data_IF_744165276353
#
_entry.id   IF_744165276353
#
_cell.length_a   1.000
_cell.length_b   1.000
_cell.length_c   1.000
_cell.angle_alpha   90.00
_cell.angle_beta   90.00
_cell.angle_gamma   90.00
#
_symmetry.space_group_name_H-M   'P 1'
#
loop_
_entity.id
_entity.type
_entity.pdbx_description
1 polymer ?
#
# COMPACT_ATOMS: atom_id res chain seq x y z
N UNK A 1 11.35 -28.73 -14.75
CA UNK A 1 9.70 -27.47 -14.97
C UNK A 1 10.85 -26.63 -15.92
N UNK A 2 10.39 -26.17 -16.82
CA UNK A 2 11.00 -25.27 -17.78
C UNK A 2 11.43 -23.69 -16.83
N UNK A 3 11.63 -23.05 -16.69
CA UNK A 3 11.61 -21.48 -15.97
C UNK A 3 11.59 -20.80 -17.15
N UNK A 4 10.34 -20.26 -16.95
CA UNK A 4 9.90 -19.68 -18.20
C UNK A 4 10.61 -18.35 -18.08
N UNK A 5 11.68 -17.91 -18.82
CA UNK A 5 11.90 -16.61 -18.63
C UNK A 5 10.98 -15.83 -18.78
N UNK A 6 11.07 -14.38 -18.07
CA UNK A 6 10.28 -13.25 -18.46
C UNK A 6 11.10 -12.65 -19.80
N UNK A 7 10.31 -11.95 -20.88
CA UNK A 7 11.14 -11.24 -22.18
C UNK A 7 11.12 -10.13 -21.79
N UNK A 8 10.68 -9.52 -20.87
CA UNK A 8 10.48 -8.08 -20.52
C UNK A 8 11.65 -7.41 -20.59
N UNK A 9 12.09 -6.39 -21.22
CA UNK A 9 13.34 -5.21 -21.27
C UNK A 9 13.93 -4.85 -20.36
N UNK A 10 12.99 -5.07 -18.61
CA UNK A 10 13.39 -5.15 -17.57
C UNK A 10 13.43 -6.45 -16.60
N UNK A 11 13.43 -7.31 -17.35
CA UNK A 11 14.16 -8.37 -16.42
C UNK A 11 15.86 -8.62 -16.88
N UNK A 12 16.85 -8.74 -15.80
CA UNK A 12 18.01 -9.14 -15.85
C UNK A 12 17.58 -10.43 -15.44
N UNK A 13 18.55 -11.73 -16.10
CA UNK A 13 19.25 -12.71 -15.56
C UNK A 13 20.17 -12.26 -14.63
N UNK A 14 20.10 -13.30 -13.44
CA UNK A 14 20.68 -12.90 -11.96
C UNK A 14 20.51 -12.03 -11.88
N UNK A 15 19.77 -11.35 -11.80
CA UNK A 15 19.27 -9.61 -10.61
C UNK A 15 19.66 -10.86 -9.11
N UNK A 16 20.36 -10.13 -8.23
CA UNK A 16 20.58 -10.26 -6.73
C UNK A 16 20.30 -9.19 -6.18
N UNK A 17 19.83 -9.83 -4.32
CA UNK A 17 19.76 -8.75 -3.37
C UNK A 17 21.23 -7.94 -3.72
N UNK A 18 21.20 -6.86 -3.05
CA UNK A 18 22.02 -5.94 -2.58
C UNK A 18 22.53 -6.69 -1.58
N UNK A 19 24.02 -5.82 -1.74
CA UNK A 19 24.86 -6.50 0.04
C UNK A 19 24.03 -5.55 0.82
N UNK A 20 23.81 -6.00 1.81
CA UNK A 20 23.94 -5.15 3.21
C UNK A 20 25.24 -4.39 3.66
N UNK A 21 25.00 -3.07 3.53
CA UNK A 21 26.45 -2.72 4.68
C UNK A 21 26.34 -2.48 5.76
N UNK A 22 25.47 -3.52 6.56
CA UNK A 22 25.81 -3.50 8.30
C UNK A 22 25.44 -4.90 8.49
N UNK A 23 25.71 -5.36 9.42
CA UNK A 23 25.87 -7.35 9.80
C UNK A 23 23.70 -7.54 10.08
N UNK A 24 23.68 -6.30 10.66
CA UNK A 24 21.78 -6.35 11.29
C UNK A 24 21.13 -5.40 10.86
N UNK A 25 21.77 -4.73 9.72
CA UNK A 25 20.84 -3.37 9.25
C UNK A 25 19.37 -3.89 7.88
N UNK A 26 19.19 -2.36 7.54
CA UNK A 26 18.44 -2.96 6.51
C UNK A 26 19.17 -1.99 5.40
N UNK A 27 18.51 -3.04 4.29
CA UNK A 27 19.18 -3.06 3.06
C UNK A 27 18.43 -2.02 2.27
N UNK A 28 19.00 -1.71 1.12
CA UNK A 28 18.35 -1.46 0.14
C UNK A 28 17.56 -2.82 -0.83
N UNK A 29 16.25 -2.57 -1.02
CA UNK A 29 15.78 -3.55 -1.46
C UNK A 29 14.62 -4.04 -0.94
N UNK A 30 14.68 -4.06 0.12
CA UNK A 30 14.28 -5.19 1.18
C UNK A 30 13.01 -4.32 1.74
N UNK A 31 11.89 -5.86 1.44
CA UNK A 31 10.66 -5.60 1.76
C UNK A 31 10.01 -5.65 3.08
N UNK A 32 9.23 -4.70 3.79
CA UNK A 32 8.97 -4.98 5.05
C UNK A 32 7.96 -4.89 5.05
N UNK A 33 7.03 -4.94 6.11
CA UNK A 33 5.72 -4.41 6.30
C UNK A 33 5.35 -3.01 7.36
N UNK A 34 4.43 -2.07 6.92
CA UNK A 34 4.59 -0.56 7.67
C UNK A 34 2.88 -0.52 7.86
N UNK A 35 2.44 0.27 8.58
CA UNK A 35 0.91 0.61 9.38
C UNK A 35 0.79 2.13 7.99
N UNK A 36 1.35 2.22 6.91
CA UNK A 36 1.07 3.46 6.36
C UNK A 36 -0.23 3.51 5.81
N UNK A 37 -0.80 4.18 5.26
CA UNK A 37 -2.20 4.34 3.88
C UNK A 37 -1.03 4.43 2.71
N UNK A 38 -2.05 3.64 1.56
CA UNK A 38 -2.11 3.89 0.40
C UNK A 38 -2.23 5.35 0.17
N UNK A 39 -3.01 6.10 0.61
CA UNK A 39 -2.74 7.75 0.48
C UNK A 39 -1.68 8.43 0.57
N UNK A 40 -0.91 7.72 1.70
CA UNK A 40 0.29 8.91 2.07
C UNK A 40 1.45 9.23 0.61
N UNK A 41 1.81 8.39 -0.26
CA UNK A 41 2.39 8.79 -1.28
C UNK A 41 1.89 9.81 -1.83
N UNK A 42 0.25 9.85 -2.19
CA UNK A 42 -0.61 10.64 -3.10
C UNK A 42 -0.38 11.52 -2.06
N UNK A 43 -0.82 12.06 -0.77
CA UNK A 43 -0.90 13.33 -0.68
C UNK A 43 0.26 14.29 -0.62
N UNK A 44 1.42 13.37 -0.86
CA UNK A 44 2.77 13.84 -0.70
C UNK A 44 3.20 14.64 -2.27
N UNK A 45 2.42 13.54 -2.65
CA UNK A 45 2.54 13.81 -4.15
C UNK A 45 1.97 15.70 -4.32
N UNK A 46 0.87 15.45 -4.45
CA UNK A 46 0.00 16.47 -4.04
C UNK A 46 0.66 18.16 -3.58
N UNK A 47 0.98 17.87 -2.55
CA UNK A 47 1.78 18.86 -0.89
C UNK A 47 3.07 19.47 -2.03
N UNK A 48 3.01 18.90 -2.52
CA UNK A 48 4.82 19.27 -3.16
C UNK A 48 4.50 19.29 -4.60
N UNK A 49 3.19 19.26 -5.23
CA UNK A 49 2.91 19.78 -6.58
C UNK A 49 2.87 21.43 -6.38
N UNK A 50 3.60 21.89 -7.60
CA UNK A 50 3.50 23.19 -8.16
C UNK A 50 1.86 23.84 -8.25
N UNK A 51 1.52 24.98 -7.70
CA UNK A 51 0.79 25.96 -8.38
C UNK A 51 -0.92 25.37 -7.78
N UNK A 52 -0.66 23.78 -7.22
CA UNK A 52 -2.00 23.34 -6.83
C UNK A 52 -2.75 24.54 -6.16
N UNK A 53 -4.14 24.63 -6.32
CA UNK A 53 -4.89 25.53 -5.59
C UNK A 53 -4.78 24.96 -4.11
N UNK A 54 -4.90 26.64 -3.39
CA UNK A 54 -4.75 26.47 -2.25
C UNK A 54 -5.20 25.94 -1.48
N UNK A 55 -6.88 25.30 -1.39
CA UNK A 55 -7.72 24.85 -1.29
C UNK A 55 -7.23 23.32 -0.96
N UNK A 56 -7.20 22.64 -2.48
CA UNK A 56 -6.77 21.11 -2.79
C UNK A 56 -5.20 21.00 -1.79
N UNK A 57 -4.16 22.13 -2.12
CA UNK A 57 -2.67 21.68 -0.86
C UNK A 57 -3.34 21.86 0.52
N UNK A 58 -4.22 22.36 1.24
CA UNK A 58 -4.15 22.59 2.41
C UNK A 58 -4.91 21.46 3.06
N UNK A 59 -5.93 20.78 2.29
CA UNK A 59 -6.43 19.40 2.21
C UNK A 59 -5.81 18.16 2.33
N UNK A 60 -4.90 18.34 1.06
CA UNK A 60 -3.71 17.54 1.25
C UNK A 60 -2.81 17.23 2.48
N UNK A 61 -2.32 18.80 2.74
CA UNK A 61 -1.56 18.38 3.58
C UNK A 61 -2.05 18.71 5.11
N UNK A 62 -3.07 18.53 5.57
CA UNK A 62 -4.29 18.27 6.52
C UNK A 62 -4.17 16.72 6.43
N UNK A 63 -4.57 16.22 5.24
CA UNK A 63 -4.96 14.70 5.36
C UNK A 63 -3.36 13.85 5.23
N UNK A 64 -2.48 14.68 4.77
CA UNK A 64 -1.04 13.75 4.99
C UNK A 64 -0.63 14.13 6.67
N UNK A 65 -0.99 15.02 6.82
CA UNK A 65 -0.68 15.22 8.73
C UNK A 65 -1.47 14.23 9.58
N UNK A 66 -2.64 14.32 9.33
CA UNK A 66 -3.82 13.69 10.23
C UNK A 66 -3.65 12.04 9.70
N UNK A 67 -2.67 11.48 8.77
CA UNK A 67 -2.88 10.26 8.45
C UNK A 67 -1.40 9.82 9.20
N UNK A 68 -0.41 10.23 8.94
CA UNK A 68 0.96 10.46 9.68
C UNK A 68 0.76 10.62 11.60
N UNK A 69 -0.12 10.92 11.80
CA UNK A 69 -0.38 11.41 13.36
C UNK A 69 -0.87 10.39 13.94
N UNK A 70 -2.00 9.33 13.03
CA UNK A 70 -2.44 7.59 13.55
C UNK A 70 -1.44 6.71 14.21
N UNK A 71 -1.62 6.58 15.38
CA UNK A 71 -0.78 5.04 15.29
C UNK A 71 -0.75 4.30 14.66
N UNK A 72 -1.82 3.68 14.03
CA UNK A 72 -1.97 2.57 12.34
C UNK A 72 -3.12 3.77 11.49
N UNK A 73 -2.47 4.06 10.85
CA UNK A 73 -2.89 4.39 8.70
C UNK A 73 -3.13 3.54 8.04
N UNK A 74 -3.41 2.30 8.35
CA UNK A 74 -3.37 1.22 7.97
C UNK A 74 -4.89 0.26 8.46
N UNK A 75 -6.04 -0.29 7.37
CA UNK A 75 -6.41 -1.67 7.96
C UNK A 75 -5.85 -2.79 8.12
N UNK A 76 -5.19 -2.98 7.33
CA UNK A 76 -4.58 -3.97 7.29
C UNK A 76 -3.78 -4.56 8.57
N UNK A 77 -4.23 -5.27 9.67
CA UNK A 77 -3.79 -6.16 10.66
C UNK A 77 -2.38 -6.38 10.72
N UNK A 78 -2.03 -6.82 9.26
CA UNK A 78 -0.55 -7.37 9.49
C UNK A 78 0.22 -6.33 8.21
N UNK A 79 0.01 -4.92 8.58
CA UNK A 79 0.57 -3.97 7.70
C UNK A 79 0.78 -4.08 6.57
N UNK A 80 1.12 -2.76 5.58
CA UNK A 80 1.46 -2.95 4.27
C UNK A 80 2.45 -3.57 3.55
N UNK A 81 3.05 -3.90 2.61
CA UNK A 81 4.38 -4.11 2.07
C UNK A 81 4.97 -2.49 1.99
N UNK A 82 5.95 -2.20 1.94
CA UNK A 82 7.02 -1.33 1.58
C UNK A 82 8.40 -1.60 1.69
N UNK A 83 8.96 -1.08 0.08
CA UNK A 83 10.21 -1.29 -0.22
C UNK A 83 10.90 -0.34 0.13
N UNK A 84 12.08 -1.00 0.68
CA UNK A 84 12.81 0.04 1.46
C UNK A 84 14.37 0.71 0.45
N UNK A 85 14.27 2.07 -0.12
CA UNK A 85 14.70 2.62 -0.62
C UNK A 85 16.27 2.96 -0.80
N UNK A 86 16.60 2.87 0.44
CA UNK A 86 18.11 3.26 1.05
C UNK A 86 18.49 2.53 2.36
N UNK A 87 19.47 1.93 2.26
CA UNK A 87 19.87 1.10 3.60
C UNK A 87 19.98 2.28 5.02
N UNK A 88 19.97 1.48 5.84
CA UNK A 88 19.59 2.24 7.12
C UNK A 88 20.50 1.11 8.30
N UNK A 89 21.23 1.51 8.86
CA UNK A 89 21.95 0.67 10.46
C UNK A 89 21.23 0.27 11.41
N UNK A 90 20.07 2.09 11.68
CA UNK A 90 19.21 1.14 12.49
C UNK A 90 18.47 0.06 12.78
N UNK A 91 17.60 -0.20 13.36
CA UNK A 91 17.04 -1.72 13.85
C UNK A 91 15.15 -1.00 13.09
N UNK A 92 15.12 -1.88 12.61
CA UNK A 92 13.51 -1.57 11.80
C UNK A 92 12.32 -0.93 12.91
N UNK A 93 12.38 -1.21 14.08
CA UNK A 93 11.58 -1.14 15.36
C UNK A 93 11.77 0.54 15.70
N UNK A 94 12.79 0.99 15.62
CA UNK A 94 13.35 2.91 15.60
C UNK A 94 12.18 3.71 15.16
N UNK A 95 11.71 4.09 15.71
CA UNK A 95 10.95 5.35 14.07
C UNK A 95 12.04 6.59 13.93
N UNK A 96 11.78 6.86 12.88
CA UNK A 96 12.96 7.35 12.16
C UNK A 96 12.38 7.99 10.77
N UNK A 97 12.78 8.75 10.19
CA UNK A 97 12.79 9.09 8.83
C UNK A 97 12.85 7.82 8.34
N UNK A 98 12.14 7.14 7.60
CA UNK A 98 13.03 6.18 6.08
C UNK A 98 12.54 6.46 4.98
N UNK A 99 13.16 6.32 3.79
CA UNK A 99 12.58 6.61 2.46
C UNK A 99 12.38 5.21 1.69
N UNK A 100 11.54 5.29 1.68
CA UNK A 100 10.57 4.02 1.12
C UNK A 100 9.63 4.21 -0.26
N UNK A 101 9.03 3.49 -1.31
CA UNK A 101 8.04 3.11 -1.69
C UNK A 101 6.87 2.13 -1.32
N UNK A 102 5.71 2.66 -1.40
CA UNK A 102 4.63 1.40 -1.01
C UNK A 102 4.08 0.44 -2.11
N UNK A 103 4.07 -0.86 -1.70
CA UNK A 103 3.81 -2.07 -2.56
C UNK A 103 1.94 -2.02 -2.14
N UNK A 104 1.24 -2.25 -2.77
CA UNK A 104 -0.56 -2.13 -2.75
C UNK A 104 -1.03 -3.16 -3.58
N UNK A 105 -2.23 -3.52 -3.36
CA UNK A 105 -3.64 -4.49 -4.06
C UNK A 105 -4.29 -3.48 -4.75
N UNK A 106 -4.23 -2.02 -4.27
CA UNK A 106 -5.44 -1.10 -4.52
C UNK A 106 -6.85 -1.96 -4.42
N UNK A 107 -7.17 -2.76 -3.33
CA UNK A 107 -8.42 -3.26 -2.88
C UNK A 107 -8.85 -4.34 -3.83
N UNK A 108 -8.12 -4.82 -5.17
CA UNK A 108 -8.74 -6.06 -5.71
C UNK A 108 -9.38 -5.10 -7.49
N UNK A 109 -9.14 -3.63 -7.18
CA UNK A 109 -9.60 -3.13 -8.61
C UNK A 109 -8.75 -2.89 -9.55
N UNK A 110 -9.48 -2.90 -10.66
CA UNK A 110 -8.52 -2.69 -11.90
C UNK A 110 -7.93 -1.39 -11.89
N UNK A 111 -6.54 -1.45 -12.20
CA UNK A 111 -5.94 -0.13 -12.30
C UNK A 111 -6.72 0.81 -13.01
N UNK A 112 -7.51 0.39 -14.12
CA UNK A 112 -8.34 1.77 -14.96
C UNK A 112 -9.43 2.08 -14.43
N UNK A 113 -9.98 2.00 -13.35
CA UNK A 113 -10.85 2.11 -12.47
C UNK A 113 -10.61 2.95 -11.52
N UNK A 114 -9.22 2.45 -10.97
CA UNK A 114 -9.23 3.95 -10.00
C UNK A 114 -8.46 5.38 -10.58
N UNK A 115 -8.48 6.71 -9.38
CA UNK A 115 -8.22 8.01 -9.77
C UNK A 115 -7.12 7.79 -10.11
N UNK A 116 -6.55 8.68 -11.83
CA UNK A 116 -5.42 8.40 -12.69
C UNK A 116 -4.27 9.24 -12.10
N UNK A 117 -4.62 9.45 -10.76
CA UNK A 117 -3.19 9.97 -9.89
C UNK A 117 -2.35 8.50 -9.34
N UNK A 118 -3.43 7.45 -9.26
CA UNK A 118 -3.03 5.80 -8.92
C UNK A 118 -2.05 5.01 -10.22
N UNK A 119 -2.98 5.71 -11.20
CA UNK A 119 -2.63 4.82 -12.82
C UNK A 119 -1.06 5.64 -13.54
N UNK A 120 -1.28 7.15 -12.83
CA UNK A 120 0.37 7.96 -13.28
C UNK A 120 1.34 7.39 -12.20
N UNK A 121 1.23 6.75 -11.37
CA UNK A 121 2.63 5.95 -10.47
C UNK A 121 2.35 4.99 -10.30
N UNK A 122 1.61 4.35 -10.50
CA UNK A 122 1.41 3.07 -10.24
C UNK A 122 2.22 2.21 -11.30
N UNK A 123 3.14 1.15 -10.83
CA UNK A 123 3.67 0.43 -11.52
C UNK A 123 4.09 -0.98 -11.07
N UNK A 124 3.26 -2.03 -11.86
CA UNK A 124 3.09 -3.66 -11.88
C UNK A 124 4.38 -4.19 -11.21
N UNK A 125 3.72 -5.39 -10.31
CA UNK A 125 4.71 -5.51 -9.80
C UNK A 125 4.40 -7.61 -10.32
N UNK A 126 5.32 -7.85 -10.95
CA UNK A 126 5.44 -9.06 -11.65
C UNK A 126 5.50 -10.13 -10.63
N UNK A 127 3.74 -10.82 -10.84
CA UNK A 127 3.47 -12.57 -10.55
C UNK A 127 4.02 -13.61 -11.67
N UNK A 128 3.77 -14.47 -10.39
CA UNK A 128 4.01 -15.90 -10.88
C UNK A 128 3.03 -16.05 -12.06
N UNK A 129 1.88 -16.18 -12.22
CA UNK A 129 1.15 -16.77 -13.38
C UNK A 129 -0.08 -15.76 -14.04
N UNK A 130 1.00 -14.40 -14.35
CA UNK A 130 0.56 -13.75 -15.47
C UNK A 130 0.65 -13.40 -16.64
N UNK A 131 0.45 -13.90 -17.59
CA UNK A 131 0.51 -13.58 -19.44
C UNK A 131 0.65 -12.13 -19.06
N UNK A 132 1.41 -11.39 -18.43
CA UNK A 132 1.67 -10.07 -19.13
C UNK A 132 2.11 -10.16 -20.50
N UNK A 133 1.34 -9.19 -21.25
CA UNK A 133 1.88 -8.88 -22.38
C UNK A 133 3.16 -8.63 -22.93
N UNK A 134 3.86 -9.39 -23.84
CA UNK A 134 5.07 -8.69 -24.11
C UNK A 134 5.39 -7.10 -24.10
N UNK A 135 6.27 -7.36 -23.56
CA UNK A 135 6.49 -5.50 -23.78
C UNK A 135 6.08 -4.83 -22.55
N UNK A 136 4.92 -5.21 -21.45
CA UNK A 136 4.39 -4.49 -20.27
C UNK A 136 5.92 -4.16 -19.09
N UNK A 137 5.78 -2.73 -19.13
CA UNK A 137 6.54 -2.59 -17.90
C UNK A 137 6.67 -3.01 -16.42
N UNK A 138 7.11 -3.75 -15.73
CA UNK A 138 6.96 -4.14 -14.88
C UNK A 138 8.55 -4.45 -13.40
N UNK A 139 7.84 -4.67 -12.49
CA UNK A 139 9.21 -4.94 -11.55
C UNK A 139 9.34 -6.01 -11.17
N UNK A 140 10.28 -6.76 -11.03
CA UNK A 140 10.20 -8.37 -10.38
C UNK A 140 10.98 -8.33 -9.04
N UNK A 141 10.14 -9.15 -8.04
CA UNK A 141 10.73 -9.36 -6.85
C UNK A 141 11.56 -10.63 -6.24
N UNK A 142 12.28 -11.12 -5.79
CA UNK A 142 13.11 -12.12 -5.55
C UNK A 142 12.45 -12.74 -4.07
N UNK A 143 11.97 -13.84 -3.60
CA UNK A 143 11.57 -14.69 -4.42
C UNK A 143 10.20 -13.97 -5.11
N UNK A 144 9.95 -14.71 -6.49
CA UNK A 144 8.76 -14.10 -7.21
C UNK A 144 7.17 -13.68 -6.41
N UNK A 145 6.74 -12.51 -7.06
CA UNK A 145 5.32 -12.47 -6.45
C UNK A 145 4.32 -13.27 -6.51
N UNK A 146 3.50 -13.52 -5.46
CA UNK A 146 2.91 -14.42 -5.94
C UNK A 146 1.44 -13.66 -6.70
N UNK A 147 1.06 -12.37 -5.86
CA UNK A 147 -0.62 -11.84 -6.27
C UNK A 147 -0.26 -10.90 -7.60
N UNK A 148 -1.11 -11.14 -8.13
CA UNK A 148 -1.56 -10.54 -9.63
C UNK A 148 -2.20 -9.40 -9.89
N UNK A 149 -2.19 -8.77 -8.57
CA UNK A 149 -3.04 -7.21 -8.89
C UNK A 149 -1.92 -6.57 -7.46
N UNK A 150 -0.68 -7.12 -7.31
CA UNK A 150 0.48 -6.07 -6.74
C UNK A 150 0.67 -4.94 -8.26
N UNK A 151 0.99 -3.50 -7.20
CA UNK A 151 1.30 -2.72 -7.78
C UNK A 151 2.54 -1.72 -6.59
N UNK A 152 3.45 -1.19 -6.94
CA UNK A 152 4.39 -0.51 -6.14
C UNK A 152 4.06 1.20 -7.16
N UNK A 153 3.31 1.93 -5.42
CA UNK A 153 3.58 3.27 -5.96
C UNK A 153 5.09 3.82 -6.18
N UNK A 154 5.45 4.33 -6.89
CA UNK A 154 6.56 4.55 -7.89
C UNK A 154 7.11 5.79 -7.11
N UNK A 155 6.71 6.30 -6.10
CA UNK A 155 6.97 7.50 -5.53
C UNK A 155 7.78 7.84 -4.18
N UNK A 156 9.06 7.85 -4.28
CA UNK A 156 9.86 8.01 -2.81
C UNK A 156 9.42 8.94 -2.20
N UNK A 157 8.81 8.63 -0.63
CA UNK A 157 8.95 9.43 0.17
C UNK A 157 8.82 8.86 1.69
N UNK A 158 9.57 9.99 2.41
CA UNK A 158 9.62 9.53 3.43
C UNK A 158 8.51 9.49 4.84
N UNK A 159 9.01 7.96 5.45
CA UNK A 159 8.04 7.19 6.99
C UNK A 159 8.61 7.67 8.12
N UNK A 160 7.75 8.27 9.17
CA UNK A 160 8.27 8.18 10.20
C UNK A 160 8.07 6.66 11.03
N UNK A 161 7.30 5.88 10.37
CA UNK A 161 6.59 4.59 11.12
C UNK A 161 7.69 3.74 11.12
N UNK A 162 7.50 3.18 12.59
CA UNK A 162 8.35 1.71 12.78
C UNK A 162 8.06 0.67 11.60
N UNK A 163 9.20 0.06 11.20
CA UNK A 163 8.64 -0.95 10.30
C UNK A 163 8.78 -2.33 11.28
N UNK A 164 7.29 -3.26 10.98
CA UNK A 164 6.73 -3.99 11.31
C UNK A 164 7.60 -5.05 11.31
N UNK A 165 7.82 -5.78 10.24
CA UNK A 165 8.15 -7.03 10.14
C UNK A 165 9.16 -6.89 8.99
N UNK A 166 10.06 -7.51 8.35
CA UNK A 166 10.01 -8.03 7.01
C UNK A 166 9.71 -9.86 6.41
N UNK A 167 8.81 -8.89 5.54
CA UNK A 167 7.91 -9.53 4.33
C UNK A 167 8.50 -10.67 4.27
N UNK A 168 7.92 -11.81 4.39
CA UNK A 168 8.26 -13.45 4.04
C UNK A 168 7.80 -13.51 2.69
N UNK A 169 8.33 -14.26 2.30
CA UNK A 169 7.30 -14.93 1.45
C UNK A 169 6.46 -15.99 1.19
N UNK A 170 6.19 -16.48 2.34
CA UNK A 170 5.33 -17.68 2.89
C UNK A 170 3.49 -16.82 2.26
N UNK A 171 3.30 -16.22 2.12
CA UNK A 171 2.02 -15.30 1.80
C UNK A 171 1.76 -14.58 0.46
N UNK A 172 2.81 -14.53 -0.07
CA UNK A 172 3.54 -13.55 -0.99
C UNK A 172 4.42 -14.11 -2.33
N UNK A 173 4.73 -15.64 -2.07
CA UNK A 173 5.21 -16.36 -3.09
C UNK A 173 5.39 -17.73 -2.35
N UNK A 174 5.85 -18.66 -2.79
CA UNK A 174 5.69 -20.16 -2.94
C UNK A 174 6.99 -20.98 -2.63
N UNK A 175 7.74 -20.34 -1.81
CA UNK A 175 9.30 -20.08 -0.92
C UNK A 175 9.11 -20.07 0.08
N UNK A 176 8.55 -20.76 1.09
CA UNK A 176 8.23 -20.47 2.58
C UNK A 176 9.72 -20.27 3.06
N UNK A 177 9.65 -19.28 4.01
CA UNK A 177 11.15 -19.02 4.70
C UNK A 177 11.89 -18.12 3.93
N UNK A 178 11.80 -17.53 2.75
CA UNK A 178 12.57 -16.65 2.37
C UNK A 178 12.18 -15.20 2.49
N UNK A 179 13.13 -14.64 2.62
CA UNK A 179 12.44 -13.26 2.84
C UNK A 179 12.09 -11.92 1.31
N UNK A 180 11.18 -11.60 0.86
CA UNK A 180 10.27 -10.64 -0.10
C UNK A 180 11.79 -9.69 -0.32
N UNK A 181 12.40 -9.44 -1.51
CA UNK A 181 13.45 -8.59 -1.92
C UNK A 181 13.48 -7.88 -3.14
N UNK A 182 13.75 -6.96 -3.64
CA UNK A 182 14.11 -6.53 -4.68
C UNK A 182 15.34 -6.33 -5.09
N UNK A 183 15.65 -7.22 -6.39
CA UNK A 183 17.30 -7.05 -6.32
C UNK A 183 17.84 -5.80 -6.92
N UNK A 184 19.46 -5.61 -7.27
CA UNK A 184 19.96 -4.40 -7.36
C UNK A 184 19.16 -4.05 -8.97
N UNK A 185 18.80 -4.61 -9.82
CA UNK A 185 18.40 -4.17 -11.24
C UNK A 185 16.99 -3.99 -10.71
N UNK A 186 16.34 -4.50 -10.29
CA UNK A 186 15.04 -4.16 -10.04
C UNK A 186 14.69 -2.92 -9.28
N UNK A 187 15.81 -2.29 -7.88
CA UNK A 187 16.03 -1.20 -7.40
C UNK A 187 16.47 -0.25 -8.12
N UNK A 188 17.13 -0.23 -9.32
CA UNK A 188 17.48 0.86 -9.86
C UNK A 188 16.55 1.66 -11.16
N UNK A 189 15.72 0.44 -11.34
CA UNK A 189 14.67 0.85 -12.04
C UNK A 189 13.72 1.21 -11.69
N UNK A 190 13.16 0.87 -10.41
CA UNK A 190 11.72 1.60 -9.60
C UNK A 190 12.72 2.91 -9.19
N UNK A 191 13.61 3.00 -8.99
CA UNK A 191 14.09 4.82 -8.48
C UNK A 191 14.38 5.12 -10.02
N UNK A 192 14.99 4.66 -11.13
CA UNK A 192 14.65 5.55 -12.42
C UNK A 192 12.88 6.31 -12.74
N UNK A 193 12.35 4.69 -12.41
CA UNK A 193 10.60 5.30 -12.11
C UNK A 193 10.18 6.46 -11.56
N UNK A 194 10.67 6.05 -10.05
CA UNK A 194 10.47 7.28 -9.10
C UNK A 194 10.96 8.74 -9.83
N UNK A 195 12.51 8.82 -9.97
CA UNK A 195 12.85 10.16 -11.05
C UNK A 195 11.60 10.30 -11.81
N UNK A 196 11.91 9.84 -12.62
CA UNK A 196 11.33 9.92 -14.45
C UNK A 196 9.61 10.42 -13.66
N UNK A 197 9.07 9.77 -12.98
CA UNK A 197 7.62 10.21 -13.12
C UNK A 197 7.31 11.50 -11.84
N UNK A 198 8.35 11.68 -11.00
CA UNK A 198 7.97 12.84 -10.80
C UNK A 198 9.16 14.28 -11.19
N UNK A 199 10.13 14.38 -12.06
CA UNK A 199 10.06 14.97 -12.77
C UNK A 199 9.12 15.13 -14.00
N UNK A 200 8.51 14.41 -14.42
CA UNK A 200 7.58 14.54 -15.71
C UNK A 200 6.58 15.28 -14.83
N UNK A 201 5.87 14.93 -13.97
CA UNK A 201 5.12 15.66 -12.88
C UNK A 201 5.26 17.06 -12.69
N UNK A 202 6.65 17.60 -11.70
CA UNK A 202 6.41 18.40 -11.94
C UNK A 202 7.07 19.40 -13.16
N UNK A 203 7.35 19.01 -14.01
CA UNK A 203 7.53 19.51 -15.53
C UNK A 203 6.09 20.13 -15.98
N UNK A 204 5.22 19.19 -15.84
CA UNK A 204 3.73 19.63 -16.04
C UNK A 204 3.21 20.30 -15.27
N UNK A 205 3.13 20.45 -14.08
CA UNK A 205 2.71 21.37 -13.57
C UNK A 205 2.99 22.42 -13.65
N UNK A 206 4.58 22.78 -13.84
CA UNK A 206 4.91 24.08 -13.83
C UNK A 206 4.61 24.90 -15.70
N UNK A 207 4.60 23.39 -16.03
CA UNK A 207 3.92 24.14 -17.66
C UNK A 207 2.81 24.33 -17.72
N UNK A 208 2.22 23.87 -17.05
CA UNK A 208 0.73 23.95 -16.44
C UNK A 208 0.01 24.59 -15.26
N UNK A 209 0.08 25.12 -15.18
CA UNK A 209 -0.28 25.65 -13.57
C UNK A 209 -1.67 24.55 -13.09
N UNK A 210 -2.63 24.31 -14.40
CA UNK A 210 -3.84 23.67 -13.67
C UNK A 210 -3.99 22.61 -13.96
N UNK A 211 -2.79 21.75 -14.54
CA UNK A 211 -2.45 20.57 -14.42
C UNK A 211 -3.31 19.49 -13.17
N UNK A 212 -2.52 19.89 -11.95
CA UNK A 212 -2.44 18.97 -10.40
C UNK A 212 -3.70 18.64 -10.35
N UNK A 213 -4.81 19.99 -10.89
CA UNK A 213 -6.15 20.18 -9.75
C UNK A 213 -6.82 19.03 -10.26
N UNK A 214 -7.35 18.92 -11.41
CA UNK A 214 -8.49 17.75 -11.69
C UNK A 214 -7.73 16.30 -11.01
N UNK A 215 -6.75 16.04 -11.32
CA UNK A 215 -5.98 14.52 -10.25
C UNK A 215 -6.37 14.59 -9.20
N UNK A 216 -6.17 15.91 -7.87
CA UNK A 216 -6.46 16.18 -7.01
C UNK A 216 -8.18 16.18 -6.24
N UNK A 217 -8.76 16.76 -7.30
CA UNK A 217 -10.14 16.55 -7.15
C UNK A 217 -10.92 15.42 -7.14
N UNK A 218 -10.58 14.51 -8.44
CA UNK A 218 -10.90 13.32 -8.83
C UNK A 218 -10.32 12.30 -7.59
N UNK A 219 -9.34 12.38 -7.08
CA UNK A 219 -8.65 11.63 -6.19
C UNK A 219 -9.57 11.62 -4.53
N UNK A 220 -10.06 13.15 -4.43
CA UNK A 220 -10.61 13.38 -3.27
C UNK A 220 -11.79 13.05 -3.51
N UNK A 221 -12.47 13.27 -4.43
CA UNK A 221 -14.27 12.74 -4.68
C UNK A 221 -14.09 11.17 -4.41
N UNK A 222 -12.96 10.48 -5.09
CA UNK A 222 -13.21 8.99 -5.15
C UNK A 222 -12.52 8.72 -3.23
N UNK A 223 -12.32 9.57 -2.63
CA UNK A 223 -12.02 9.02 -1.15
C UNK A 223 -13.07 9.41 -0.27
N UNK A 224 -14.44 10.21 -0.97
CA UNK A 224 -15.41 10.29 -0.14
C UNK A 224 -16.25 9.88 -0.06
N UNK A 225 -16.25 9.04 -1.44
CA UNK A 225 -16.95 7.58 -2.02
C UNK A 225 -16.88 6.41 -1.47
N UNK A 226 -15.83 5.97 -1.29
CA UNK A 226 -15.03 4.95 -0.42
C UNK A 226 -15.54 5.16 1.17
N UNK A 227 -15.28 6.10 1.78
CA UNK A 227 -15.39 6.71 3.04
C UNK A 227 -17.04 6.64 3.35
N UNK A 228 -17.92 7.08 2.53
CA UNK A 228 -19.03 6.58 2.68
C UNK A 228 -19.65 5.35 2.03
N UNK A 229 -19.09 4.87 1.20
CA UNK A 229 -19.41 3.45 1.49
C UNK A 229 -18.97 2.64 2.83
N UNK A 230 -18.45 2.59 3.16
CA UNK A 230 -17.62 2.14 4.31
C UNK A 230 -18.50 2.14 5.35
N UNK A 231 -18.88 3.38 5.87
CA UNK A 231 -19.64 4.32 6.56
C UNK A 231 -21.34 3.21 6.65
N UNK A 232 -21.60 3.26 5.45
CA UNK A 232 -23.02 3.12 5.03
C UNK A 232 -23.36 1.44 5.59
N UNK A 233 -21.66 0.66 5.16
CA UNK A 233 -21.90 -0.56 5.61
C UNK A 233 -21.62 -0.93 7.02
N UNK A 234 -21.30 -0.26 8.15
CA UNK A 234 -20.61 -0.31 9.31
C UNK A 234 -22.60 -0.03 9.65
N UNK A 235 -23.32 0.96 9.13
CA UNK A 235 -24.75 1.65 9.79
C UNK A 235 -25.64 -0.33 9.62
N UNK A 236 -25.30 -0.67 7.89
CA UNK A 236 -26.10 -1.95 8.18
C UNK A 236 -26.01 -3.17 9.25
N UNK A 237 -24.76 -3.13 8.96
CA UNK A 237 -24.26 -4.13 10.21
C UNK A 237 -24.50 -4.04 11.21
N UNK A 238 -24.47 -2.87 12.09
CA UNK A 238 -25.19 -2.02 13.55
C UNK A 238 -26.70 -2.99 13.41
N UNK A 239 -27.26 -2.12 12.30
CA UNK A 239 -28.70 -2.91 12.46
C UNK A 239 -29.32 -3.80 12.99
N UNK A 240 -28.52 -5.17 12.08
CA UNK A 240 -28.76 -6.24 11.78
C UNK A 240 -28.26 -6.85 13.11
N UNK A 241 -27.47 -6.27 13.87
CA UNK A 241 -26.92 -6.59 15.20
C UNK A 241 -28.42 -6.15 16.42
N UNK A 242 -28.70 -5.52 15.97
CA UNK A 242 -30.01 -4.89 17.08
C UNK A 242 -31.23 -5.39 17.14
N UNK A 243 -31.51 -5.70 15.79
CA UNK A 243 -32.64 -6.50 15.59
C UNK A 243 -32.83 -8.18 16.16
N UNK A 244 -31.58 -8.71 16.91
CA UNK A 244 -31.51 -10.06 16.99
C UNK A 244 -31.58 -10.24 18.55
N UNK A 245 -31.95 -9.59 19.57
CA UNK A 245 -32.55 -9.83 20.92
C UNK A 245 -34.10 -10.28 20.93
N UNK A 246 -34.90 -11.22 20.25
CA UNK A 246 -36.03 -11.29 21.27
C UNK A 246 -35.68 -11.34 22.88
N UNK A 247 -36.24 -10.59 23.51
CA UNK A 247 -36.34 -10.75 25.14
C UNK A 247 -37.23 -12.08 25.02
N UNK A 248 -36.77 -13.40 25.78
CA UNK A 248 -37.09 -14.69 26.13
C UNK A 248 -37.34 -14.59 27.48
N UNK A 249 -38.81 -13.85 28.00
CA UNK A 249 -39.21 -13.58 28.93
C UNK A 249 -39.63 -14.96 29.41
N UNK A 250 -38.36 -15.36 30.54
CA UNK A 250 -38.25 -16.74 31.27
C UNK A 250 -39.71 -16.49 32.15
N UNK A 251 -41.10 -17.12 32.19
CA UNK A 251 -42.11 -17.27 33.07
C UNK A 251 -41.46 -18.00 34.04
N UNK A 252 -41.37 -17.77 35.50
CA UNK A 252 -41.25 -18.33 36.22
C UNK A 252 -42.71 -18.48 36.96
N UNK A 253 -42.84 -20.26 36.44
CA UNK A 253 -43.43 -21.03 36.98
C UNK A 253 -43.82 -21.55 38.90
N UNK A 254 -44.12 -20.57 39.72
CA UNK A 254 -44.43 -20.69 40.57
C UNK A 254 -45.35 -22.18 40.84
N UNK A 255 -44.36 -23.18 41.79
CA UNK A 255 -45.04 -24.45 41.98
C UNK A 255 -45.34 -24.68 43.53
N UNK A 256 -46.65 -24.17 43.87
CA UNK A 256 -47.12 -24.59 45.20
C UNK A 256 -46.86 -26.18 45.26
N UNK A 257 -47.13 -26.67 46.55
CA UNK A 257 -47.27 -27.58 46.70
C UNK A 257 -47.08 -27.70 48.30
N UNK A 258 -47.80 -27.39 49.19
CA UNK A 258 -49.04 -28.32 49.94
C UNK A 258 -48.28 -29.68 50.27
N UNK A 259 -48.17 -29.92 51.60
CA UNK A 259 -48.36 -30.82 52.69
C UNK A 259 -48.85 -30.48 53.69
N UNK A 260 -49.90 -31.66 53.45
CA UNK A 260 -51.03 -31.83 54.57
C UNK A 260 -50.65 -33.39 55.54
N UNK A 261 -50.95 -32.86 56.77
CA UNK A 261 -50.96 -34.15 57.99
C UNK A 261 -49.54 -34.61 58.34
#
# INVERSE_FOLDING_TARGET
>A
MASNSCQCPRYRNGDEPGPSPYADGIASGDVYTINESVCTPIYDIFRNSPNLARTQWVQSTTSFISVCSRQTATKHLDGRPCIIMRPYEEPPTRAMGRKVCLATTLWGRQMSKLPKIFQEFSVPLYPRSSPFEEGDDHIHSLPQWSRTDAWIIAWEFTTHRPLIRRLSAGRESDQPGANMVLGMAAMEQLRADCKRNRQEWENRCRTNPRFAGPYAKEFFDHRKEIMAAEAASKYSLATQATCRTPRTNAHKVTRQNRAGY
#
